data_IF_687052564782
#
_entry.id   IF_687052564782
#
_cell.length_a   1.000
_cell.length_b   1.000
_cell.length_c   1.000
_cell.angle_alpha   90.00
_cell.angle_beta   90.00
_cell.angle_gamma   90.00
#
_symmetry.space_group_name_H-M   'P 1'
#
loop_
_entity.id
_entity.type
_entity.pdbx_description
1 polymer ?
#
# COMPACT_ATOMS: atom_id res chain seq x y z
N UNK A 1 6.96 4.16 8.82
CA UNK A 1 6.28 4.37 10.43
C UNK A 1 5.55 5.65 9.88
N UNK A 2 4.79 6.14 10.87
CA UNK A 2 3.39 7.84 10.89
C UNK A 2 4.69 8.19 11.64
N UNK A 3 4.10 9.42 10.90
CA UNK A 3 5.36 10.83 11.40
C UNK A 3 5.48 11.24 12.75
N UNK A 4 4.00 10.87 13.80
CA UNK A 4 4.17 11.25 14.99
C UNK A 4 4.48 9.68 16.04
N UNK A 5 5.02 8.83 15.13
CA UNK A 5 5.99 7.46 15.77
C UNK A 5 4.92 6.55 16.60
N UNK A 6 3.56 6.67 16.26
CA UNK A 6 2.38 5.99 16.60
C UNK A 6 2.13 4.69 16.07
N UNK A 7 3.00 4.50 14.61
CA UNK A 7 2.02 3.71 13.37
C UNK A 7 3.29 3.50 12.93
N UNK A 8 3.14 1.98 12.44
CA UNK A 8 4.17 1.39 11.77
C UNK A 8 3.00 0.34 10.88
N UNK A 9 3.20 0.78 9.82
CA UNK A 9 2.26 0.21 8.42
C UNK A 9 3.69 -0.58 7.71
N UNK A 10 3.16 -1.77 6.98
CA UNK A 10 4.03 -2.72 6.42
C UNK A 10 3.02 -3.60 5.03
N UNK A 11 3.82 -4.14 4.54
CA UNK A 11 3.03 -5.21 3.22
C UNK A 11 3.94 -6.47 3.20
N UNK A 12 3.04 -7.39 3.39
CA UNK A 12 3.48 -8.73 3.00
C UNK A 12 2.50 -9.47 1.79
N UNK A 13 4.44 -9.15 0.67
CA UNK A 13 4.20 -9.26 -0.81
C UNK A 13 3.70 -10.97 -0.56
N UNK A 14 4.05 -11.95 -0.04
CA UNK A 14 3.68 -12.92 0.22
C UNK A 14 2.21 -13.67 0.38
N UNK A 15 1.44 -13.08 1.07
CA UNK A 15 0.24 -13.02 1.78
C UNK A 15 -0.76 -12.45 1.46
N UNK A 16 -0.24 -11.51 0.34
CA UNK A 16 -0.80 -10.32 -0.47
C UNK A 16 -1.64 -9.68 0.91
N UNK A 17 -1.04 -9.10 1.94
CA UNK A 17 -1.41 -8.45 3.03
C UNK A 17 -0.94 -7.62 3.76
N UNK A 18 -1.50 -6.28 3.91
CA UNK A 18 -1.42 -4.81 4.80
C UNK A 18 -1.50 -5.28 6.38
N UNK A 19 -0.15 -5.18 7.10
CA UNK A 19 -0.45 -5.24 8.42
C UNK A 19 -0.28 -3.58 9.00
N UNK A 20 -0.85 -3.16 9.81
CA UNK A 20 -0.48 -2.12 10.84
C UNK A 20 -0.42 -2.43 12.43
N UNK A 21 0.74 -2.00 13.06
CA UNK A 21 1.11 -1.96 14.10
C UNK A 21 0.81 -1.07 14.73
N UNK A 22 0.70 -1.00 16.53
CA UNK A 22 1.04 0.46 17.70
C UNK A 22 2.62 -0.28 17.89
N UNK A 23 3.74 1.64 17.77
CA UNK A 23 4.64 1.82 18.42
C UNK A 23 4.42 2.14 19.78
N UNK A 24 5.02 2.04 21.07
CA UNK A 24 5.59 2.43 22.03
C UNK A 24 6.39 3.72 21.78
N UNK A 25 6.52 4.77 23.21
CA UNK A 25 7.39 6.18 22.72
C UNK A 25 8.68 6.02 22.51
N UNK A 26 9.22 4.40 22.83
CA UNK A 26 10.57 3.66 22.73
C UNK A 26 11.01 3.73 21.06
N UNK A 27 10.14 3.61 20.40
CA UNK A 27 10.08 2.85 19.13
C UNK A 27 9.58 1.22 18.79
N UNK A 28 9.77 0.48 20.25
CA UNK A 28 9.46 -1.09 20.37
C UNK A 28 7.91 -1.49 19.55
N UNK A 29 7.84 -2.62 18.43
CA UNK A 29 6.81 -2.50 17.71
C UNK A 29 6.23 -3.48 19.16
N UNK A 30 4.49 -3.34 18.73
CA UNK A 30 3.42 -4.13 19.83
C UNK A 30 2.92 -5.15 18.88
N UNK A 31 2.17 -5.56 19.04
CA UNK A 31 1.02 -6.81 18.47
C UNK A 31 0.69 -5.69 17.42
N UNK A 32 0.15 -6.73 16.39
CA UNK A 32 -0.79 -5.87 15.08
C UNK A 32 -2.19 -6.03 15.70
N UNK A 33 -2.63 -4.23 15.05
CA UNK A 33 -3.57 -3.90 15.89
C UNK A 33 -4.27 -4.21 14.43
N UNK A 34 -4.28 -4.06 13.43
CA UNK A 34 -4.86 -4.50 11.78
C UNK A 34 -4.03 -5.27 10.55
N UNK A 35 -4.61 -6.56 10.24
CA UNK A 35 -4.59 -7.21 9.49
C UNK A 35 -5.50 -7.31 7.85
N UNK A 36 -4.67 -6.80 7.27
CA UNK A 36 -5.93 -6.73 5.87
C UNK A 36 -5.39 -7.61 4.80
N UNK A 37 -5.96 -8.69 4.73
CA UNK A 37 -5.41 -9.80 3.47
C UNK A 37 -6.36 -8.93 2.28
N UNK A 38 -5.81 -8.85 1.14
CA UNK A 38 -6.13 -8.25 -0.18
C UNK A 38 -6.64 -10.12 -0.63
N UNK A 39 -7.07 -9.64 -1.90
CA UNK A 39 -7.65 -10.88 -2.63
C UNK A 39 -7.75 -10.61 -4.40
N UNK A 40 -7.31 -11.57 -5.34
CA UNK A 40 -7.31 -10.96 -6.75
C UNK A 40 -5.99 -11.87 -7.37
N UNK A 41 -6.01 -11.64 -8.70
CA UNK A 41 -5.11 -11.86 -9.62
C UNK A 41 -5.34 -11.40 -10.98
N UNK A 42 -3.94 -11.57 -11.63
CA UNK A 42 -4.32 -10.57 -13.05
C UNK A 42 -3.43 -11.64 -13.90
N UNK A 43 -2.63 -11.11 -15.16
CA UNK A 43 -2.70 -11.75 -16.52
C UNK A 43 -1.21 -12.61 -16.51
N UNK A 44 -0.48 -12.17 -15.56
CA UNK A 44 0.46 -13.07 -15.75
C UNK A 44 0.34 -14.25 -14.17
N UNK A 45 0.63 -15.60 -14.72
CA UNK A 45 -0.09 -16.86 -13.90
C UNK A 45 1.24 -16.89 -13.23
N UNK A 46 2.54 -16.31 -13.07
CA UNK A 46 3.84 -16.69 -12.61
C UNK A 46 4.14 -15.72 -11.62
N UNK A 47 3.18 -14.37 -11.84
CA UNK A 47 3.75 -13.24 -10.67
C UNK A 47 2.79 -12.99 -10.43
N UNK A 48 1.29 -12.93 -10.82
CA UNK A 48 0.25 -12.20 -10.20
C UNK A 48 -1.07 -13.16 -9.99
N UNK A 49 -0.39 -14.23 -9.45
CA UNK A 49 -1.73 -15.75 -9.74
C UNK A 49 -2.33 -15.27 -8.04
N UNK A 50 -1.91 -14.29 -7.50
CA UNK A 50 -2.77 -13.41 -6.07
C UNK A 50 -2.13 -12.49 -5.92
N UNK A 51 -2.84 -11.66 -4.97
CA UNK A 51 -2.42 -10.34 -4.06
C UNK A 51 -1.12 -10.88 -3.79
N UNK A 52 -0.19 -9.20 -4.13
CA UNK A 52 1.31 -9.51 -3.52
C UNK A 52 1.14 -7.53 -3.69
N UNK A 53 1.04 -7.25 -2.26
CA UNK A 53 1.22 -6.28 -1.79
C UNK A 53 2.30 -5.69 -1.21
N UNK A 54 3.22 -4.60 -2.30
CA UNK A 54 4.72 -4.95 -2.25
C UNK A 54 5.08 -3.22 -1.63
N UNK A 55 4.27 -2.64 -1.32
CA UNK A 55 4.72 -1.52 -0.78
C UNK A 55 3.01 -0.65 -0.02
N UNK A 56 3.42 -0.33 1.08
CA UNK A 56 2.41 1.25 1.18
C UNK A 56 3.36 2.38 1.64
N UNK A 57 2.99 3.08 1.09
CA UNK A 57 3.24 5.00 0.73
C UNK A 57 1.93 5.54 1.80
N UNK A 58 2.27 6.62 2.82
CA UNK A 58 1.34 7.62 3.36
C UNK A 58 1.60 8.62 2.68
N UNK A 59 0.21 9.16 2.13
CA UNK A 59 0.53 10.61 1.49
C UNK A 59 1.08 11.34 2.70
N UNK A 60 1.45 12.69 1.90
CA UNK A 60 2.17 13.72 2.92
C UNK A 60 1.49 14.29 4.46
N UNK A 61 0.38 14.22 4.30
CA UNK A 61 -0.81 14.78 5.47
C UNK A 61 -1.01 13.35 6.37
N UNK A 62 -0.89 12.21 5.39
CA UNK A 62 -0.91 11.21 5.89
C UNK A 62 -2.12 10.63 6.76
N UNK A 63 -3.19 11.31 6.19
CA UNK A 63 -4.51 10.84 6.11
C UNK A 63 -5.01 9.35 5.40
N UNK A 64 -4.14 9.38 4.56
CA UNK A 64 -4.08 8.18 3.13
C UNK A 64 -2.75 7.40 3.48
N UNK A 65 -2.80 5.73 2.97
CA UNK A 65 -2.07 5.18 2.83
C UNK A 65 -2.55 4.27 1.77
N UNK A 66 -1.46 4.50 0.25
CA UNK A 66 -1.62 3.88 -0.80
C UNK A 66 -1.00 2.91 -0.69
N UNK A 67 -1.59 1.51 -0.63
CA UNK A 67 -1.07 0.25 -1.70
C UNK A 67 -0.63 -0.29 -2.45
N UNK A 68 0.40 -0.45 -2.86
CA UNK A 68 1.00 -1.29 -4.43
C UNK A 68 0.30 -2.57 -4.26
N UNK A 69 -0.13 -3.31 -5.07
CA UNK A 69 -1.29 -4.30 -5.50
C UNK A 69 -0.30 -4.63 -6.74
N UNK A 70 1.02 -5.89 -6.65
CA UNK A 70 0.73 -6.00 -7.91
C UNK A 70 0.52 -7.08 -8.43
N UNK A 71 0.00 -7.71 -7.73
CA UNK A 71 -0.29 -9.31 -7.70
C UNK A 71 -1.81 -8.86 -8.80
N UNK A 72 -2.74 -7.79 -8.17
CA UNK A 72 -4.11 -7.48 -9.31
C UNK A 72 -3.96 -6.38 -9.79
N UNK A 73 -3.16 -6.01 -10.31
CA UNK A 73 -2.71 -4.36 -10.85
C UNK A 73 -3.77 -3.25 -10.22
N UNK A 74 -3.71 -3.29 -9.00
CA UNK A 74 -4.37 -2.21 -8.24
C UNK A 74 -3.26 -0.83 -7.40
N UNK A 75 -3.81 -0.01 -7.00
CA UNK A 75 -3.42 1.20 -5.91
C UNK A 75 -4.93 0.91 -5.14
N UNK A 76 -4.62 0.74 -4.39
CA UNK A 76 -5.56 0.67 -3.23
C UNK A 76 -5.41 1.96 -1.83
N UNK A 77 -6.32 2.80 -2.06
CA UNK A 77 -6.43 3.50 -1.00
C UNK A 77 -6.67 3.28 0.05
N UNK A 78 -6.35 3.47 1.50
CA UNK A 78 -6.70 3.06 2.97
C UNK A 78 -6.88 4.74 3.18
N UNK A 79 -7.94 5.24 4.16
CA UNK A 79 -7.94 6.28 5.47
C UNK A 79 -7.39 5.67 6.22
N UNK A 80 -6.69 6.59 6.88
CA UNK A 80 -5.97 6.07 8.64
C UNK A 80 -6.76 6.98 9.63
N UNK A 81 -7.19 5.64 10.86
CA UNK A 81 -8.24 6.12 11.36
C UNK A 81 -7.33 6.11 12.92
N UNK A 82 -6.58 6.99 13.16
CA UNK A 82 -5.91 7.59 14.15
C UNK A 82 -6.34 7.02 15.57
N UNK A 83 -7.19 7.51 15.58
CA UNK A 83 -8.34 7.09 17.36
C UNK A 83 -8.08 5.77 17.64
N UNK A 84 -8.87 5.18 16.75
CA UNK A 84 -8.85 3.60 16.33
C UNK A 84 -7.95 2.52 16.31
N UNK A 85 -6.62 3.19 15.40
CA UNK A 85 -5.92 2.79 15.33
C UNK A 85 -6.36 1.80 13.75
N UNK A 86 -7.30 2.24 12.92
CA UNK A 86 -8.44 1.51 12.15
C UNK A 86 -7.80 1.92 10.11
N UNK A 87 -7.93 1.49 9.41
CA UNK A 87 -7.81 1.40 7.86
C UNK A 87 -8.96 1.13 7.35
N UNK A 88 -9.54 2.19 6.68
CA UNK A 88 -10.82 1.83 5.92
C UNK A 88 -10.30 1.92 4.33
N UNK A 89 -10.87 1.27 3.50
CA UNK A 89 -10.59 1.20 2.16
C UNK A 89 -11.41 1.80 1.48
N UNK A 90 -10.85 3.07 1.08
CA UNK A 90 -11.82 4.58 0.28
C UNK A 90 -11.40 4.36 -1.05
N UNK A 91 -10.85 3.64 -1.90
CA UNK A 91 -10.63 3.95 -3.39
C UNK A 91 -9.51 2.62 -3.90
N UNK A 92 -9.95 2.49 -5.20
CA UNK A 92 -8.64 0.98 -5.73
C UNK A 92 -8.86 1.59 -7.19
N UNK A 93 -7.50 2.10 -8.05
CA UNK A 93 -7.20 2.29 -8.66
C UNK A 93 -6.84 1.57 -9.50
N UNK A 94 -6.86 0.95 -11.05
CA UNK A 94 -7.03 -0.21 -11.83
C UNK A 94 -5.27 0.86 -12.68
N UNK A 95 -4.61 -0.04 -12.24
CA UNK A 95 -3.19 0.21 -12.98
C UNK A 95 -3.56 -0.44 -14.81
N UNK A 96 -2.43 -0.58 -15.56
CA UNK A 96 -2.85 -1.37 -17.15
C UNK A 96 -2.64 -2.37 -16.57
N UNK A 97 -3.21 -3.54 -16.99
CA UNK A 97 -3.55 -4.74 -16.87
C UNK A 97 -1.87 -5.60 -17.22
N UNK A 98 -1.37 -6.49 -16.23
CA UNK A 98 -0.32 -7.09 -16.25
C UNK A 98 1.02 -6.13 -15.80
N UNK A 99 0.72 -4.89 -15.38
CA UNK A 99 1.83 -3.95 -15.69
C UNK A 99 2.63 -3.88 -13.60
N UNK A 100 1.92 -4.69 -12.78
CA UNK A 100 2.35 -5.38 -11.81
C UNK A 100 2.90 -3.56 -10.82
N UNK A 101 1.82 -2.91 -10.43
CA UNK A 101 2.42 -1.73 -9.76
C UNK A 101 3.11 -1.67 -7.94
N UNK A 102 4.23 -1.62 -7.82
CA UNK A 102 5.68 -2.00 -7.12
C UNK A 102 5.49 -0.59 -6.30
N UNK A 103 6.30 0.65 -6.22
CA UNK A 103 6.38 1.30 -5.11
C UNK A 103 5.44 2.66 -5.67
N UNK A 104 5.38 3.81 -5.20
CA UNK A 104 4.36 4.92 -5.59
C UNK A 104 5.34 5.88 -5.04
N UNK A 105 5.57 7.45 -5.76
CA UNK A 105 5.96 8.48 -4.97
C UNK A 105 5.21 9.57 -5.38
N UNK A 106 5.23 10.38 -4.30
CA UNK A 106 4.35 11.76 -4.45
C UNK A 106 5.07 12.92 -5.33
N UNK A 107 4.82 14.00 -6.20
CA UNK A 107 5.16 14.53 -6.39
C UNK A 107 5.16 15.53 -4.81
N UNK A 108 6.10 16.54 -4.84
CA UNK A 108 6.46 17.44 -3.68
C UNK A 108 5.63 18.52 -3.60
N UNK A 109 4.84 19.09 -4.58
CA UNK A 109 3.90 20.59 -4.34
C UNK A 109 2.75 20.17 -5.37
N UNK A 110 2.56 19.27 -6.58
CA UNK A 110 1.30 18.50 -6.99
C UNK A 110 0.54 17.90 -6.92
N UNK A 111 -0.49 17.31 -7.25
CA UNK A 111 -1.61 16.64 -6.64
C UNK A 111 -1.34 15.42 -7.14
N UNK A 112 -0.25 14.76 -7.44
CA UNK A 112 0.38 13.74 -8.56
C UNK A 112 0.88 12.20 -8.21
N UNK A 113 0.70 11.74 -8.05
CA UNK A 113 1.50 10.54 -8.24
C UNK A 113 1.93 9.58 -8.75
N UNK A 114 3.59 8.98 -8.74
CA UNK A 114 4.16 8.59 -10.19
C UNK A 114 4.31 6.71 -9.20
N UNK A 115 3.77 6.20 -9.87
CA UNK A 115 3.77 4.49 -10.26
C UNK A 115 4.80 3.94 -11.06
N UNK A 116 5.73 3.28 -10.25
CA UNK A 116 6.81 2.19 -10.95
C UNK A 116 5.91 0.70 -11.00
N UNK A 117 5.87 0.51 -12.57
CA UNK A 117 5.04 -0.94 -12.79
C UNK A 117 6.25 -2.04 -12.96
N UNK A 118 6.56 -2.97 -12.08
CA UNK A 118 7.77 -3.66 -12.29
C UNK A 118 7.69 -4.55 -13.44
N UNK A 119 6.38 -4.76 -13.70
CA UNK A 119 6.25 -6.21 -14.83
C UNK A 119 6.40 -5.36 -16.28
N UNK A 120 5.56 -4.37 -15.97
CA UNK A 120 5.03 -3.35 -17.87
C UNK A 120 6.42 -2.62 -17.77
N UNK A 121 7.25 -2.89 -16.72
CA UNK A 121 8.93 -1.64 -17.11
C UNK A 121 8.41 -0.15 -17.63
N UNK A 122 7.34 0.40 -16.78
CA UNK A 122 7.12 1.65 -17.03
C UNK A 122 6.76 2.78 -15.99
N UNK A 123 6.48 3.51 -16.00
CA UNK A 123 5.87 4.66 -14.51
C UNK A 123 4.68 5.02 -15.00
N UNK A 124 3.65 4.47 -14.18
CA UNK A 124 2.06 5.56 -14.34
C UNK A 124 2.14 6.92 -13.74
N UNK A 125 1.12 7.70 -13.63
CA UNK A 125 1.09 9.01 -13.66
C UNK A 125 -0.56 8.96 -13.14
N UNK A 126 -0.89 9.65 -11.81
CA UNK A 126 -2.00 9.36 -12.03
C UNK A 126 -2.23 11.02 -10.62
#
# INVERSE_FOLDING_TARGET
ATQDGQALLITDYGAGRVVMFALEPDGRIQAARRIIGHAGSSLNPARQEASHTHSVTLTPDERFAIIADLGTDELVVYQLERATMGLIRRQTIAAAPGSGPRHVAFHPHQPIVYSIQELGSTVAVF
#
